data_IF_311407449255
#
_entry.id   IF_311407449255
#
_cell.length_a   1.000
_cell.length_b   1.000
_cell.length_c   1.000
_cell.angle_alpha   90.00
_cell.angle_beta   90.00
_cell.angle_gamma   90.00
#
_symmetry.space_group_name_H-M   'P 1'
#
loop_
_entity.id
_entity.type
_entity.pdbx_description
1 polymer ?
#
# COMPACT_ATOMS: atom_id res chain seq x y z
N UNK A 1 -45.25 3.51 -28.18
CA UNK A 1 -44.25 2.40 -28.44
C UNK A 1 -42.66 3.33 -29.06
N UNK A 2 -42.01 3.85 -27.92
CA UNK A 2 -41.07 4.04 -28.51
C UNK A 2 -39.86 3.47 -27.55
N UNK A 3 -39.20 2.36 -27.89
CA UNK A 3 -38.19 1.77 -27.54
C UNK A 3 -36.77 2.27 -27.06
N UNK A 4 -36.48 2.38 -25.87
CA UNK A 4 -35.36 3.15 -25.27
C UNK A 4 -34.12 2.00 -25.38
N UNK A 5 -33.27 1.91 -26.69
CA UNK A 5 -32.27 0.88 -26.67
C UNK A 5 -30.92 1.40 -25.40
N UNK A 6 -30.42 0.78 -24.37
CA UNK A 6 -29.99 1.27 -23.37
C UNK A 6 -28.83 0.75 -24.22
N UNK A 7 -27.42 1.24 -24.39
CA UNK A 7 -26.58 1.29 -25.53
C UNK A 7 -25.47 0.15 -24.54
N UNK A 8 -25.25 -0.60 -25.11
CA UNK A 8 -24.20 -1.90 -24.31
C UNK A 8 -23.26 -1.32 -24.61
N UNK A 9 -22.28 -1.51 -23.39
CA UNK A 9 -20.64 -0.51 -23.15
C UNK A 9 -20.31 -1.75 -23.88
N UNK A 10 -19.50 -1.57 -25.42
CA UNK A 10 -18.32 -2.78 -25.64
C UNK A 10 -17.09 -3.04 -24.20
N UNK A 11 -17.02 -4.18 -23.80
CA UNK A 11 -15.89 -4.10 -22.76
C UNK A 11 -14.15 -4.19 -23.51
N UNK A 12 -13.99 -3.82 -24.82
CA UNK A 12 -13.09 -3.66 -25.27
C UNK A 12 -12.09 -2.27 -25.20
N UNK A 13 -12.55 -1.16 -25.09
CA UNK A 13 -11.99 0.39 -24.69
C UNK A 13 -11.19 0.20 -23.81
N UNK A 14 -9.63 -0.06 -24.07
CA UNK A 14 -8.56 0.60 -23.20
C UNK A 14 -9.05 2.09 -22.88
N UNK A 15 -9.37 2.31 -21.50
CA UNK A 15 -9.50 3.74 -21.51
C UNK A 15 -8.07 4.90 -21.57
N UNK A 16 -7.92 5.23 -23.06
CA UNK A 16 -6.80 5.68 -23.08
C UNK A 16 -6.92 7.07 -21.92
N UNK A 17 -5.19 7.17 -20.87
CA UNK A 17 -5.53 8.25 -19.90
C UNK A 17 -4.95 9.70 -20.48
N UNK A 18 -4.65 10.77 -19.94
CA UNK A 18 -4.14 11.88 -20.73
C UNK A 18 -2.94 11.97 -20.12
N UNK A 19 -2.23 11.73 -20.86
CA UNK A 19 -0.58 12.07 -20.94
C UNK A 19 0.36 12.87 -20.15
N UNK A 20 -0.35 14.23 -20.07
CA UNK A 20 0.35 15.26 -19.61
C UNK A 20 -0.58 15.00 -17.97
N UNK A 21 -1.03 14.51 -17.34
CA UNK A 21 -1.95 13.91 -16.00
C UNK A 21 -0.82 12.92 -15.56
N UNK A 22 -0.21 11.84 -16.37
CA UNK A 22 0.23 10.81 -15.90
C UNK A 22 1.29 11.50 -15.57
N UNK A 23 2.40 12.01 -16.61
CA UNK A 23 3.55 12.27 -16.65
C UNK A 23 4.12 13.28 -15.20
N UNK A 24 2.91 14.25 -14.97
CA UNK A 24 2.62 14.99 -13.85
C UNK A 24 2.64 13.87 -12.31
N UNK A 25 1.50 13.21 -12.53
CA UNK A 25 1.57 12.04 -10.93
C UNK A 25 2.80 11.36 -11.18
N UNK A 26 3.62 10.88 -12.16
CA UNK A 26 4.98 10.08 -12.42
C UNK A 26 6.26 11.37 -11.67
N UNK A 27 5.67 12.65 -11.90
CA UNK A 27 6.79 13.18 -11.31
C UNK A 27 6.51 13.07 -9.66
N UNK A 28 5.29 13.59 -9.32
CA UNK A 28 5.04 13.28 -8.49
C UNK A 28 5.80 11.85 -6.96
N UNK A 29 5.21 10.95 -7.74
CA UNK A 29 5.62 9.88 -7.24
C UNK A 29 7.29 9.52 -7.47
N UNK A 30 8.10 10.17 -8.24
CA UNK A 30 9.22 10.47 -8.08
C UNK A 30 9.85 11.05 -7.07
N UNK A 31 9.15 11.76 -6.18
CA UNK A 31 9.73 12.45 -5.17
C UNK A 31 8.99 11.79 -3.28
N UNK A 32 8.43 10.63 -4.12
CA UNK A 32 7.40 10.35 -2.67
C UNK A 32 8.45 8.99 -2.21
N UNK A 33 9.79 9.06 -2.70
CA UNK A 33 10.95 8.23 -2.33
C UNK A 33 11.53 8.27 -1.21
N UNK A 34 12.29 7.89 -0.40
CA UNK A 34 13.04 8.13 0.85
C UNK A 34 13.72 9.55 1.08
N UNK A 35 14.06 10.11 -0.30
CA UNK A 35 14.42 11.80 -0.07
C UNK A 35 13.65 12.97 -0.14
N UNK A 36 13.96 13.72 0.90
CA UNK A 36 12.62 14.82 1.33
C UNK A 36 12.54 15.90 0.07
N UNK A 37 13.86 15.98 -0.63
CA UNK A 37 14.06 16.94 -2.15
C UNK A 37 15.26 16.24 -2.95
N UNK A 38 14.35 16.94 -4.37
CA UNK A 38 15.26 16.73 -5.09
C UNK A 38 15.94 17.71 -6.11
N UNK A 39 17.31 17.75 -6.72
CA UNK A 39 17.08 18.51 -7.73
C UNK A 39 16.65 18.08 -9.35
N UNK A 40 16.48 19.25 -10.23
CA UNK A 40 15.73 18.87 -11.21
C UNK A 40 16.20 17.76 -12.36
N UNK A 41 18.13 17.53 -11.82
CA UNK A 41 19.30 16.30 -12.55
C UNK A 41 18.10 15.03 -11.81
N UNK A 42 18.19 14.82 -10.41
CA UNK A 42 17.81 13.64 -9.74
C UNK A 42 16.04 13.24 -10.00
N UNK A 43 15.62 14.34 -10.37
CA UNK A 43 13.89 14.32 -10.75
C UNK A 43 13.87 14.02 -12.31
N UNK A 44 14.79 14.02 -13.02
CA UNK A 44 15.01 13.63 -14.61
C UNK A 44 15.33 12.28 -14.30
N UNK A 45 16.35 12.08 -13.45
CA UNK A 45 16.51 10.50 -13.59
C UNK A 45 15.31 9.25 -12.84
N UNK A 46 15.13 9.86 -12.32
CA UNK A 46 14.34 9.17 -11.41
C UNK A 46 12.90 8.85 -12.37
N UNK A 47 12.36 10.08 -12.56
CA UNK A 47 10.50 10.22 -13.31
C UNK A 47 10.79 9.53 -14.89
N UNK A 48 12.06 9.43 -15.13
CA UNK A 48 12.30 9.35 -16.63
C UNK A 48 11.93 10.44 -17.34
N UNK A 49 11.60 11.73 -17.02
CA UNK A 49 11.20 13.01 -17.94
C UNK A 49 12.29 13.62 -18.00
N UNK A 50 12.10 14.42 -19.47
CA UNK A 50 13.02 15.49 -19.69
C UNK A 50 13.10 16.46 -18.74
N UNK A 51 13.92 18.01 -18.76
CA UNK A 51 13.94 18.62 -17.99
C UNK A 51 13.02 19.45 -18.31
N UNK A 52 12.93 20.14 -19.60
CA UNK A 52 11.93 20.82 -20.10
C UNK A 52 10.48 20.28 -19.99
N UNK A 53 10.29 18.75 -20.05
CA UNK A 53 9.05 18.73 -19.57
C UNK A 53 8.42 19.06 -18.03
N UNK A 54 9.57 18.18 -17.11
CA UNK A 54 9.36 18.49 -15.93
C UNK A 54 9.33 19.94 -15.38
N UNK A 55 10.12 21.08 -15.80
CA UNK A 55 9.80 22.68 -15.74
C UNK A 55 8.50 23.12 -15.94
N UNK A 56 7.81 22.70 -17.40
CA UNK A 56 6.67 23.03 -17.30
C UNK A 56 5.51 22.28 -16.31
N UNK A 57 5.51 20.99 -15.90
CA UNK A 57 4.94 20.38 -15.24
C UNK A 57 4.77 20.97 -13.61
N UNK A 58 6.18 21.41 -13.48
CA UNK A 58 6.02 22.21 -12.06
C UNK A 58 5.52 23.39 -11.90
N UNK A 59 5.69 24.03 -12.95
CA UNK A 59 4.60 25.57 -12.87
C UNK A 59 3.04 25.20 -12.38
N UNK A 60 2.50 24.04 -13.23
CA UNK A 60 1.12 23.76 -12.60
C UNK A 60 0.77 23.38 -11.47
N UNK A 61 2.02 22.30 -11.12
CA UNK A 61 2.25 21.45 -9.78
C UNK A 61 2.42 22.38 -8.33
N UNK A 62 3.52 23.58 -8.51
CA UNK A 62 3.83 24.31 -7.41
C UNK A 62 2.41 25.01 -7.36
N UNK A 63 1.38 25.94 -8.44
CA UNK A 63 0.55 26.80 -8.92
C UNK A 63 -0.60 26.27 -7.81
N UNK A 64 -0.97 24.62 -7.58
CA UNK A 64 -1.83 23.96 -7.02
C UNK A 64 -1.27 23.34 -5.53
N UNK A 65 -0.16 23.70 -5.45
CA UNK A 65 0.43 23.36 -3.77
C UNK A 65 0.54 21.81 -3.94
N UNK A 66 0.73 21.20 -5.07
CA UNK A 66 1.22 19.53 -5.12
C UNK A 66 2.69 19.61 -5.31
N UNK A 67 3.29 20.72 -5.51
CA UNK A 67 5.08 20.49 -5.36
C UNK A 67 5.51 22.20 -4.43
N UNK A 68 6.79 22.05 -4.18
CA UNK A 68 7.25 23.04 -3.88
C UNK A 68 8.41 23.24 -4.12
N UNK A 69 9.14 24.70 -4.54
CA UNK A 69 10.43 24.66 -4.41
C UNK A 69 11.10 25.66 -3.63
N UNK A 70 12.39 24.74 -2.81
CA UNK A 70 13.02 25.19 -1.74
C UNK A 70 14.24 26.52 -2.85
N UNK A 71 14.55 27.76 -1.28
CA UNK A 71 15.58 28.32 -2.24
C UNK A 71 16.21 28.15 -2.40
N UNK A 72 17.32 26.50 -2.10
CA UNK A 72 18.10 25.28 -2.51
C UNK A 72 18.18 25.20 -4.02
N UNK A 73 16.82 25.60 -5.00
CA UNK A 73 16.44 24.97 -6.03
C UNK A 73 15.98 23.66 -6.37
N UNK A 74 15.92 23.21 -4.63
CA UNK A 74 14.91 21.76 -5.32
C UNK A 74 13.84 21.52 -4.98
N UNK A 75 13.22 20.47 -5.44
CA UNK A 75 11.86 20.08 -5.53
C UNK A 75 11.69 19.40 -4.35
N UNK A 76 10.24 19.58 -3.40
CA UNK A 76 9.43 18.47 -2.81
C UNK A 76 8.24 18.47 -3.08
N UNK A 77 7.56 17.92 -2.05
CA UNK A 77 6.25 17.50 -1.68
C UNK A 77 5.72 19.14 -1.44
N UNK A 78 4.67 19.20 -1.87
CA UNK A 78 3.38 20.43 -1.04
C UNK A 78 2.49 20.24 -0.49
N UNK A 79 2.06 21.23 -0.09
CA UNK A 79 1.28 20.54 1.44
C UNK A 79 0.01 20.23 0.91
N UNK A 80 -0.82 20.53 -0.54
CA UNK A 80 -1.78 19.58 -1.16
C UNK A 80 -1.67 18.43 -0.76
N UNK A 81 -1.30 17.81 -0.76
CA UNK A 81 -1.00 16.29 -0.64
C UNK A 81 -1.28 16.00 0.54
N UNK A 82 -0.70 16.89 1.90
CA UNK A 82 -1.48 16.52 3.09
C UNK A 82 -2.27 16.55 3.45
N UNK A 83 -3.08 17.71 2.90
CA UNK A 83 -4.66 17.61 3.11
C UNK A 83 -5.78 16.98 2.26
N UNK A 84 -5.34 16.20 1.11
CA UNK A 84 -5.98 15.14 0.77
C UNK A 84 -5.37 13.82 0.84
N UNK A 85 -4.50 13.72 1.69
CA UNK A 85 -4.24 12.90 2.19
C UNK A 85 -4.99 12.14 3.98
N UNK A 86 -5.07 14.05 4.40
CA UNK A 86 -5.73 13.74 5.52
C UNK A 86 -7.41 13.74 5.31
N UNK A 87 -7.64 14.21 4.40
CA UNK A 87 -9.10 13.81 4.08
C UNK A 87 -9.00 12.27 3.62
N UNK A 88 -8.98 11.64 2.74
CA UNK A 88 -8.24 10.43 2.85
C UNK A 88 -8.89 9.37 3.92
N UNK A 89 -7.59 9.54 5.05
CA UNK A 89 -7.70 8.91 5.97
C UNK A 89 -9.09 9.15 7.02
N UNK A 90 -9.23 9.93 6.93
CA UNK A 90 -10.69 10.63 7.60
C UNK A 90 -12.05 9.74 7.20
N UNK A 91 -12.11 10.14 5.93
CA UNK A 91 -13.19 9.10 4.83
C UNK A 91 -13.30 7.32 4.98
N UNK A 92 -12.03 6.80 4.88
CA UNK A 92 -11.90 5.82 4.98
C UNK A 92 -12.42 4.61 6.07
N UNK A 93 -13.17 5.16 7.75
CA UNK A 93 -13.47 4.71 8.51
C UNK A 93 -12.70 3.40 9.06
N UNK A 94 -11.05 3.28 8.46
CA UNK A 94 -10.68 1.84 9.16
C UNK A 94 -9.81 2.28 10.30
N UNK A 95 -9.31 3.80 10.28
CA UNK A 95 -7.91 3.76 11.32
C UNK A 95 -8.41 3.36 12.76
N UNK A 96 -9.44 3.61 12.95
CA UNK A 96 -10.28 3.20 14.70
C UNK A 96 -10.57 2.00 14.76
N UNK A 97 -10.53 1.01 13.83
CA UNK A 97 -10.85 -0.14 14.19
C UNK A 97 -9.45 -0.73 13.59
N UNK A 98 -8.74 -0.52 12.47
CA UNK A 98 -7.37 -1.13 12.65
C UNK A 98 -6.23 -1.05 13.44
N UNK A 99 -5.67 0.40 13.77
CA UNK A 99 -4.99 0.74 14.94
C UNK A 99 -4.97 0.11 16.19
N UNK A 100 -5.61 -0.11 16.60
CA UNK A 100 -6.28 -1.07 18.12
C UNK A 100 -5.93 -2.32 17.87
N UNK A 101 -6.14 -3.08 16.53
CA UNK A 101 -5.90 -4.51 16.30
C UNK A 101 -4.38 -4.32 15.68
N UNK A 102 -3.74 -3.98 14.73
CA UNK A 102 -2.25 -3.39 15.18
C UNK A 102 -1.52 -3.75 16.42
N UNK A 103 -2.21 -2.41 17.40
CA UNK A 103 -1.16 -2.51 18.97
C UNK A 103 -1.46 -3.93 19.34
N UNK A 104 -2.77 -4.48 19.49
CA UNK A 104 -2.83 -5.29 20.23
C UNK A 104 -1.65 -6.98 19.60
N UNK A 105 -1.63 -6.92 18.37
CA UNK A 105 -0.37 -7.62 17.36
C UNK A 105 0.60 -7.50 18.13
N UNK A 106 1.09 -6.54 17.78
CA UNK A 106 2.31 -5.59 18.70
C UNK A 106 2.69 -6.29 20.11
N UNK A 107 1.85 -5.54 21.05
CA UNK A 107 1.69 -6.13 22.25
C UNK A 107 1.82 -7.63 22.42
N UNK A 108 1.11 -8.17 22.06
CA UNK A 108 1.29 -10.01 21.92
C UNK A 108 2.35 -10.86 21.35
N UNK A 109 2.50 -9.84 20.61
CA UNK A 109 3.94 -10.79 19.78
C UNK A 109 5.78 -9.79 19.67
N UNK A 110 5.26 -8.99 20.07
CA UNK A 110 6.25 -8.17 19.57
C UNK A 110 6.90 -7.65 18.51
N UNK A 111 6.48 -8.22 17.32
CA UNK A 111 7.01 -8.21 16.06
C UNK A 111 5.92 -7.15 15.43
N UNK A 112 6.57 -6.41 14.58
CA UNK A 112 5.66 -4.77 13.63
C UNK A 112 4.37 -5.73 12.72
N UNK A 113 3.52 -4.97 13.37
CA UNK A 113 2.52 -4.99 12.58
C UNK A 113 2.09 -3.77 11.66
N UNK A 114 1.03 -4.31 10.03
CA UNK A 114 0.80 -3.49 9.52
C UNK A 114 -0.41 -3.36 8.37
N UNK A 115 -1.22 -2.88 7.98
CA UNK A 115 -2.31 -2.94 6.81
C UNK A 115 -1.89 -2.74 5.64
N UNK A 116 -2.18 -3.06 4.62
CA UNK A 116 -1.66 -2.61 3.35
C UNK A 116 -3.03 -2.80 2.49
N UNK A 117 -3.14 -2.29 1.66
CA UNK A 117 -4.29 -2.14 0.45
C UNK A 117 -3.33 -2.37 -0.95
N UNK A 118 -4.02 -2.17 -2.17
CA UNK A 118 -3.90 -2.44 -3.61
C UNK A 118 -4.11 -0.90 -3.90
N UNK A 119 -2.94 -0.56 -4.80
CA UNK A 119 -2.66 -0.11 -5.59
C UNK A 119 -2.20 0.03 -7.06
N UNK A 120 -3.38 -0.41 -8.10
CA UNK A 120 -3.27 -0.77 -9.08
C UNK A 120 -2.27 -2.54 -8.91
N UNK A 121 -1.07 -2.65 -9.45
CA UNK A 121 -0.41 -3.57 -9.63
C UNK A 121 0.72 -3.84 -8.28
N UNK A 122 0.33 -3.36 -7.39
CA UNK A 122 1.39 -2.80 -6.02
C UNK A 122 0.41 -3.18 -4.85
N UNK A 123 0.83 -2.79 -4.13
CA UNK A 123 0.38 -2.80 -2.35
C UNK A 123 1.03 -1.08 -1.67
N UNK A 124 -0.16 -0.60 -1.20
CA UNK A 124 0.26 0.48 -0.43
C UNK A 124 0.60 0.33 1.23
N UNK A 125 1.15 0.72 2.09
CA UNK A 125 1.31 0.34 3.63
C UNK A 125 -0.03 1.50 4.15
N UNK A 126 -0.81 1.33 4.24
CA UNK A 126 -2.00 2.33 4.91
C UNK A 126 -1.78 2.47 6.50
N UNK A 127 -1.24 1.94 7.71
CA UNK A 127 -1.52 1.96 8.88
C UNK A 127 -0.10 0.94 9.23
N UNK A 128 0.25 1.45 10.16
CA UNK A 128 1.37 0.67 10.77
C UNK A 128 2.18 1.04 12.56
N UNK A 129 2.38 0.16 13.31
CA UNK A 129 2.66 0.14 14.29
C UNK A 129 3.93 -1.10 14.53
N UNK A 130 5.48 -0.02 14.89
CA UNK A 130 6.69 -0.78 15.15
C UNK A 130 6.37 -1.45 16.46
N UNK A 131 7.12 -3.02 15.94
CA UNK A 131 8.08 -3.46 17.33
C UNK A 131 8.69 -2.66 18.28
N UNK A 132 8.63 -2.57 19.26
CA UNK A 132 9.22 -1.83 20.32
C UNK A 132 10.68 -2.42 20.22
N UNK A 133 10.91 -3.35 19.54
CA UNK A 133 12.68 -3.53 19.54
C UNK A 133 13.34 -2.89 18.65
N UNK A 134 14.70 -2.92 18.92
CA UNK A 134 15.32 -1.85 18.11
C UNK A 134 15.53 -2.50 16.96
N UNK A 135 16.18 -3.98 16.78
CA UNK A 135 16.70 -4.78 15.51
C UNK A 135 14.86 -5.00 15.18
N UNK A 136 14.10 -3.98 14.25
CA UNK A 136 12.93 -4.84 13.18
C UNK A 136 12.52 -4.66 12.13
N UNK A 137 12.16 -5.17 11.44
CA UNK A 137 11.55 -5.01 9.71
C UNK A 137 10.92 -3.47 9.82
N UNK A 138 11.53 -2.68 9.23
CA UNK A 138 10.85 -1.59 8.81
C UNK A 138 10.08 -1.51 7.18
N UNK A 139 9.58 -0.17 7.38
CA UNK A 139 8.57 -0.09 6.65
C UNK A 139 7.70 1.40 7.03
N UNK A 140 7.52 2.27 6.25
CA UNK A 140 6.76 3.44 6.66
C UNK A 140 5.20 3.41 6.19
N UNK A 141 4.82 3.83 6.93
CA UNK A 141 3.38 4.45 6.30
C UNK A 141 3.31 5.22 5.09
N UNK A 142 2.73 4.94 3.57
CA UNK A 142 2.65 6.03 2.79
C UNK A 142 3.75 4.53 1.85
N UNK A 143 4.43 3.52 2.15
CA UNK A 143 5.06 2.73 1.38
C UNK A 143 4.47 1.85 0.28
N UNK A 144 4.98 2.08 -0.65
CA UNK A 144 4.65 1.10 -1.85
C UNK A 144 5.50 0.07 -2.14
N UNK A 145 4.78 -1.14 -2.46
CA UNK A 145 5.77 -2.73 -2.54
C UNK A 145 4.97 -2.71 -3.85
N UNK A 146 6.11 -3.79 -4.74
CA UNK A 146 5.35 -4.83 -5.65
C UNK A 146 4.30 -6.26 -4.84
N UNK A 147 3.44 -6.78 -6.06
CA UNK A 147 2.61 -8.12 -5.07
C UNK A 147 3.37 -9.37 -5.17
N UNK A 148 4.42 -9.18 -5.82
CA UNK A 148 4.44 -10.57 -6.29
C UNK A 148 6.27 -11.21 -5.13
N UNK A 149 6.15 -10.75 -3.92
CA UNK A 149 6.57 -10.98 -2.98
C UNK A 149 6.28 -10.67 -1.59
N UNK A 150 6.61 -11.54 -0.22
CA UNK A 150 6.33 -11.39 0.72
C UNK A 150 4.87 -12.02 1.17
N UNK A 151 4.43 -12.12 2.35
CA UNK A 151 2.89 -12.57 2.56
C UNK A 151 1.83 -11.72 2.04
N UNK A 152 1.82 -10.31 2.50
CA UNK A 152 0.74 -9.38 2.29
C UNK A 152 0.95 -8.83 1.08
N UNK A 153 1.81 -9.51 0.10
CA UNK A 153 1.68 -9.40 -1.25
C UNK A 153 0.57 -10.29 -2.09
N UNK A 154 1.21 -11.08 -1.51
CA UNK A 154 0.85 -12.79 -2.31
C UNK A 154 -0.99 -12.70 -1.96
N UNK A 155 -1.47 -12.27 -0.65
CA UNK A 155 -2.64 -11.86 -0.07
C UNK A 155 -3.23 -11.40 -1.27
N UNK A 156 -2.88 -10.29 -1.60
CA UNK A 156 -3.37 -9.01 -2.05
C UNK A 156 -3.92 -9.41 -3.37
N UNK A 157 -2.39 -10.16 -4.06
CA UNK A 157 -2.58 -10.44 -5.15
C UNK A 157 -4.06 -11.47 -5.91
N UNK A 158 -4.01 -12.53 -4.82
CA UNK A 158 -4.90 -13.63 -4.94
C UNK A 158 -6.32 -12.87 -5.02
N UNK A 159 -6.51 -11.93 -3.93
CA UNK A 159 -7.78 -11.38 -4.13
C UNK A 159 -8.27 -10.30 -4.93
N UNK A 160 -6.93 -9.74 -5.51
CA UNK A 160 -7.30 -8.72 -6.73
C UNK A 160 -7.43 -9.54 -8.20
N UNK A 161 -7.67 -10.44 -8.04
CA UNK A 161 -7.31 -11.58 -9.51
C UNK A 161 -6.50 -11.83 -10.10
N UNK A 162 -5.08 -11.60 -9.34
CA UNK A 162 -3.62 -11.81 -9.50
C UNK A 162 -3.51 -13.52 -9.25
N UNK A 163 -1.90 -13.68 -9.80
CA UNK A 163 -1.77 -15.09 -9.65
C UNK A 163 -0.68 -15.31 -8.65
N UNK A 164 -0.61 -15.68 -7.36
CA UNK A 164 0.66 -15.84 -6.72
C UNK A 164 0.68 -18.12 -6.53
N UNK A 165 1.85 -18.16 -6.10
CA UNK A 165 2.26 -19.22 -6.17
C UNK A 165 1.30 -19.85 -4.19
N UNK A 166 1.29 -18.51 -3.69
CA UNK A 166 -0.20 -19.31 -2.82
C UNK A 166 -0.57 -19.30 -2.43
N UNK A 167 -1.77 -19.28 -3.85
CA UNK A 167 -2.99 -19.79 -3.74
C UNK A 167 -4.14 -20.66 -3.35
N UNK A 168 -4.07 -22.10 -3.18
CA UNK A 168 -4.19 -22.96 -2.58
C UNK A 168 -4.29 -22.83 -1.34
N UNK A 169 -3.28 -22.64 -0.46
CA UNK A 169 -2.74 -22.21 0.48
C UNK A 169 -3.58 -20.91 1.33
N UNK A 170 -3.97 -19.65 0.80
CA UNK A 170 -4.72 -18.50 1.10
C UNK A 170 -6.59 -19.33 1.02
N UNK A 171 -7.09 -20.11 -0.06
CA UNK A 171 -8.14 -20.56 0.04
C UNK A 171 -8.17 -21.34 0.84
N UNK A 172 -7.65 -22.00 1.55
CA UNK A 172 -7.42 -23.23 2.58
C UNK A 172 -7.70 -23.22 4.28
N UNK A 173 -6.94 -22.03 4.23
CA UNK A 173 -6.47 -21.32 5.35
C UNK A 173 -7.09 -20.37 5.41
N UNK A 174 -6.89 -19.78 4.66
CA UNK A 174 -7.06 -17.79 4.93
C UNK A 174 -6.16 -17.22 5.68
N UNK A 175 -4.69 -17.29 5.82
CA UNK A 175 -3.72 -16.86 6.04
C UNK A 175 -2.18 -17.26 5.02
N UNK A 176 -1.60 -17.06 5.04
CA UNK A 176 -0.10 -17.25 4.73
C UNK A 176 1.33 -16.77 5.47
N UNK A 177 2.57 -17.70 5.36
CA UNK A 177 3.79 -17.10 5.62
C UNK A 177 4.93 -16.79 4.72
N UNK A 178 5.26 -15.78 4.71
CA UNK A 178 7.02 -15.82 3.26
C UNK A 178 8.17 -16.44 4.49
N UNK A 179 9.00 -16.04 4.28
CA UNK A 179 10.10 -16.14 5.02
C UNK A 179 11.28 -15.96 3.72
N UNK A 180 12.01 -15.08 4.21
CA UNK A 180 13.15 -14.67 3.38
C UNK A 180 12.87 -14.23 2.34
N UNK A 181 11.49 -13.75 1.64
CA UNK A 181 10.84 -13.35 0.11
C UNK A 181 11.73 -12.21 -0.20
N UNK A 182 10.80 -11.37 0.42
CA UNK A 182 10.59 -10.15 0.76
C UNK A 182 12.46 -9.52 0.74
N UNK A 183 12.99 -9.63 1.95
CA UNK A 183 13.78 -9.70 2.46
C UNK A 183 14.86 -10.43 3.09
N UNK A 184 15.59 -11.11 2.70
CA UNK A 184 16.57 -12.45 3.15
C UNK A 184 16.58 -12.19 4.92
N UNK A 185 16.52 -11.69 5.27
CA UNK A 185 16.27 -11.12 7.12
C UNK A 185 15.06 -11.43 8.04
N UNK A 186 14.01 -10.98 6.93
CA UNK A 186 12.31 -10.87 6.88
C UNK A 186 11.37 -11.91 7.22
N UNK A 187 10.85 -12.61 8.22
CA UNK A 187 9.69 -13.53 7.91
C UNK A 187 8.04 -12.61 8.07
N UNK A 188 7.35 -12.88 7.20
CA UNK A 188 5.58 -11.90 7.27
C UNK A 188 4.80 -13.46 7.33
N UNK A 189 3.91 -12.48 8.06
CA UNK A 189 2.59 -13.60 7.75
C UNK A 189 1.16 -12.94 7.77
N UNK A 190 0.41 -13.13 7.26
CA UNK A 190 -0.42 -12.00 5.95
C UNK A 190 -2.25 -12.81 6.48
N UNK A 191 -3.30 -11.88 6.41
CA UNK A 191 -4.62 -12.83 6.29
C UNK A 191 -5.45 -11.65 5.53
N UNK A 192 -6.18 -11.79 4.99
CA UNK A 192 -7.06 -10.89 4.22
C UNK A 192 -8.10 -10.44 5.23
N UNK A 193 -8.88 -9.00 4.98
CA UNK A 193 -9.72 -8.35 5.28
C UNK A 193 -10.91 -7.89 4.79
N UNK A 194 -11.97 -7.89 5.11
CA UNK A 194 -12.79 -8.06 4.14
C UNK A 194 -14.12 -6.45 4.48
N UNK A 195 -15.08 -5.63 3.92
CA UNK A 195 -16.05 -4.96 4.18
C UNK A 195 -17.12 -5.78 4.24
N UNK A 196 -18.05 -4.97 4.35
CA UNK A 196 -19.80 -5.13 4.74
C UNK A 196 -19.94 -5.68 3.38
N UNK A 197 -20.02 -5.90 2.58
CA UNK A 197 -20.37 -6.76 1.21
C UNK A 197 -19.35 -8.42 0.98
N UNK A 198 -18.77 -8.14 1.71
CA UNK A 198 -17.44 -8.94 1.27
C UNK A 198 -16.17 -8.94 0.65
N UNK A 199 -16.26 -7.46 0.11
CA UNK A 199 -15.49 -6.85 -0.91
C UNK A 199 -13.80 -7.15 -0.02
N UNK A 200 -12.90 -7.37 -0.95
CA UNK A 200 -11.39 -6.97 -0.27
C UNK A 200 -11.14 -5.76 0.07
N UNK A 201 -10.92 -5.36 1.04
CA UNK A 201 -10.32 -4.27 1.31
C UNK A 201 -8.81 -4.14 1.24
N UNK A 202 -7.76 -5.32 2.11
CA UNK A 202 -6.72 -5.58 2.03
C UNK A 202 -6.31 -6.42 2.95
N UNK A 203 -4.55 -6.46 3.49
CA UNK A 203 -4.45 -7.51 4.03
C UNK A 203 -3.78 -7.02 5.11
N UNK A 204 -3.76 -7.56 6.80
CA UNK A 204 -3.53 -7.15 7.80
C UNK A 204 -1.95 -8.14 8.06
N UNK A 205 -0.77 -7.76 8.20
CA UNK A 205 0.38 -8.26 7.90
C UNK A 205 1.50 -8.11 10.00
N UNK A 206 1.85 -9.12 10.15
CA UNK A 206 2.86 -9.24 11.16
C UNK A 206 3.98 -9.44 9.98
N UNK A 207 4.93 -8.62 10.65
CA UNK A 207 6.63 -8.77 9.87
C UNK A 207 7.30 -8.71 11.13
N UNK A 208 8.99 -9.79 10.99
CA UNK A 208 9.81 -9.34 12.08
C UNK A 208 11.04 -10.09 11.65
N UNK A 209 11.83 -9.93 12.19
CA UNK A 209 13.68 -10.32 11.91
C UNK A 209 13.38 -12.07 11.80
N UNK A 210 14.07 -12.48 10.83
CA UNK A 210 13.48 -14.13 10.34
C UNK A 210 13.92 -14.79 11.40
N UNK A 211 15.26 -14.71 12.55
CA UNK A 211 15.78 -15.90 13.16
C UNK A 211 15.05 -15.44 14.45
N UNK A 212 13.94 -14.60 14.81
CA UNK A 212 13.35 -14.65 15.64
C UNK A 212 11.84 -15.15 15.55
N UNK A 213 11.04 -14.88 14.28
CA UNK A 213 10.18 -15.11 13.79
C UNK A 213 9.57 -16.49 13.09
N UNK A 214 10.87 -17.00 12.53
CA UNK A 214 10.68 -18.56 12.12
C UNK A 214 9.88 -19.52 13.06
N UNK A 215 10.55 -19.51 14.53
CA UNK A 215 10.09 -20.21 15.09
C UNK A 215 9.12 -20.51 15.93
N UNK A 216 8.21 -19.40 15.82
CA UNK A 216 7.05 -18.72 16.19
C UNK A 216 5.75 -18.71 14.93
N UNK A 217 6.27 -19.03 13.77
CA UNK A 217 5.39 -19.01 12.30
C UNK A 217 3.88 -19.48 12.73
N UNK A 218 3.84 -20.80 13.28
CA UNK A 218 2.76 -21.34 12.99
C UNK A 218 2.17 -20.58 14.36
N UNK A 219 1.83 -20.03 15.90
CA UNK A 219 1.58 -19.33 16.36
C UNK A 219 1.18 -18.05 15.56
N UNK A 220 1.98 -17.35 15.29
CA UNK A 220 1.41 -15.79 14.46
C UNK A 220 0.28 -16.22 13.28
N UNK A 221 0.63 -17.39 12.25
CA UNK A 221 -0.43 -17.85 11.58
C UNK A 221 -2.37 -18.01 12.39
N UNK A 222 -1.56 -18.35 13.36
CA UNK A 222 -3.34 -18.19 13.90
C UNK A 222 -3.67 -16.99 14.43
N UNK A 223 -2.64 -16.12 15.32
CA UNK A 223 -2.77 -15.00 15.77
C UNK A 223 -3.33 -13.81 14.70
N UNK A 224 -3.01 -14.22 13.16
CA UNK A 224 -2.54 -12.64 12.53
C UNK A 224 -4.36 -13.13 11.52
N UNK A 225 -4.60 -14.74 11.59
CA UNK A 225 -6.10 -15.03 11.12
C UNK A 225 -7.11 -14.44 12.02
N UNK A 226 -7.29 -15.00 13.16
CA UNK A 226 -8.17 -14.71 14.04
C UNK A 226 -8.22 -12.95 14.10
N UNK A 227 -7.08 -12.18 14.53
CA UNK A 227 -7.21 -10.53 14.18
C UNK A 227 -7.62 -9.47 12.90
N UNK A 228 -7.58 -10.67 11.99
CA UNK A 228 -7.87 -10.28 10.30
C UNK A 228 -9.70 -10.36 10.57
N UNK A 229 -9.93 -11.98 10.93
CA UNK A 229 -11.66 -12.20 11.10
C UNK A 229 -11.95 -11.02 11.95
N UNK A 230 -11.27 -10.44 13.35
CA UNK A 230 -11.95 -9.87 14.09
C UNK A 230 -12.27 -8.47 13.47
N UNK A 231 -11.47 -7.91 12.96
CA UNK A 231 -11.23 -6.97 12.26
C UNK A 231 -12.49 -7.05 10.99
N UNK A 232 -12.66 -7.77 10.29
CA UNK A 232 -13.45 -7.80 9.81
C UNK A 232 -15.14 -8.15 9.68
N UNK A 233 -14.99 -8.68 10.80
CA UNK A 233 -16.40 -8.58 11.46
C UNK A 233 -16.90 -7.05 12.13
N UNK A 234 -15.60 -6.54 12.65
CA UNK A 234 -16.35 -4.97 13.30
C UNK A 234 -16.47 -4.33 12.16
N UNK A 235 -16.02 -4.23 10.86
CA UNK A 235 -16.19 -3.56 9.53
C UNK A 235 -17.51 -4.21 8.88
N UNK A 236 -18.07 -5.31 9.44
CA UNK A 236 -19.01 -5.71 9.14
C UNK A 236 -19.26 -6.66 7.54
N UNK A 237 -18.13 -6.91 7.53
CA UNK A 237 -17.94 -8.32 6.62
C UNK A 237 -18.14 -9.72 7.45
#
# INVERSE_FOLDING_TARGET
>A
MTSSTAGERDPGEERTGVEAVERALQLLDALGSVDASLSLKELALKSGLTKPTILRLAVSLERFGYLGRGTDGRYRLGPTLWRLGSVYRQNLELEPILRPALQALVSLTQESASFWTTRGTERICLFRVNSPRSARSHVDEGEVSPLDRGSGGHVIAFHSGGSTPYAHEIRSEGVIATLGERDPDVGSVSAPVFGPNREFIGALTLAGILGRFEPHVLEYKVIVRQAAASVTRQLGG
#
